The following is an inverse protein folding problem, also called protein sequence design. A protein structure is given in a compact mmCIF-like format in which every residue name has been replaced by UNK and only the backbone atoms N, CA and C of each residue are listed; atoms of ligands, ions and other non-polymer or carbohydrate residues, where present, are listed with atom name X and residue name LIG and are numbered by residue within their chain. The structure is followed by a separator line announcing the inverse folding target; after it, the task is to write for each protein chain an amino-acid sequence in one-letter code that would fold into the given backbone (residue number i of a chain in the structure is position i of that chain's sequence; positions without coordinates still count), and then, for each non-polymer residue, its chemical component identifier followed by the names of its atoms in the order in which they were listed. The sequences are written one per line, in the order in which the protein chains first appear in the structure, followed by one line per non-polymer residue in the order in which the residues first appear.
data_IF_483033835897
#
_entry.id   IF_483033835897
#
_cell.length_a   1.000
_cell.length_b   1.000
_cell.length_c   1.000
_cell.angle_alpha   90.00
_cell.angle_beta   90.00
_cell.angle_gamma   90.00
#
_symmetry.space_group_name_H-M   'P 1'
#
loop_
_entity.id
_entity.type
_entity.pdbx_description
1 polymer ?
#
# COMPACT_ATOMS: atom_id res chain seq x y z
N UNK A 1 19.81 11.84 -24.77
CA UNK A 1 19.89 12.95 -23.54
C UNK A 1 18.11 12.99 -23.18
N UNK A 2 17.10 13.16 -23.82
CA UNK A 2 15.72 13.35 -23.36
C UNK A 2 15.13 11.74 -23.46
N UNK A 3 15.34 11.25 -24.29
CA UNK A 3 15.19 9.70 -24.52
C UNK A 3 15.12 8.74 -22.99
N UNK A 4 16.15 8.89 -22.30
CA UNK A 4 16.31 8.52 -20.75
C UNK A 4 15.57 9.22 -19.91
N UNK A 5 15.74 10.50 -20.15
CA UNK A 5 14.68 11.27 -19.05
C UNK A 5 13.28 10.91 -19.16
N UNK A 6 12.66 10.76 -20.89
CA UNK A 6 11.18 10.17 -21.25
C UNK A 6 11.19 9.20 -20.89
N UNK A 7 12.11 7.98 -20.43
CA UNK A 7 12.03 6.83 -20.01
C UNK A 7 11.69 6.69 -18.64
N UNK A 8 12.60 7.53 -17.77
CA UNK A 8 12.35 7.81 -16.04
C UNK A 8 10.97 8.36 -15.99
N UNK A 9 10.65 9.29 -16.78
CA UNK A 9 8.91 9.80 -16.24
C UNK A 9 8.29 8.94 -16.65
N UNK A 10 7.76 7.74 -17.49
CA UNK A 10 7.47 6.15 -18.07
C UNK A 10 7.18 5.43 -17.04
N UNK A 11 8.33 5.09 -16.83
CA UNK A 11 8.62 4.12 -16.42
C UNK A 11 9.48 4.18 -14.62
N UNK A 12 8.37 3.60 -13.75
CA UNK A 12 8.78 3.51 -12.46
C UNK A 12 8.96 2.31 -11.84
N UNK A 13 10.61 2.48 -11.33
CA UNK A 13 10.59 1.27 -9.86
C UNK A 13 9.94 1.06 -8.65
N UNK A 14 9.11 -0.03 -8.69
CA UNK A 14 8.19 -0.11 -7.35
C UNK A 14 8.83 -1.08 -6.74
N UNK A 15 8.13 -1.39 -5.24
CA UNK A 15 8.71 -2.38 -4.14
C UNK A 15 7.44 -2.66 -3.41
N UNK A 16 7.36 -4.09 -2.70
CA UNK A 16 6.82 -4.53 -2.12
C UNK A 16 6.92 -3.50 -0.44
N UNK A 17 6.08 -3.27 -0.51
CA UNK A 17 6.52 -1.80 1.14
C UNK A 17 6.61 -2.82 2.14
N UNK A 18 6.39 -4.31 2.22
CA UNK A 18 6.49 -4.93 3.51
C UNK A 18 7.73 -5.79 2.95
N UNK A 19 8.45 -5.95 2.03
CA UNK A 19 9.56 -6.01 1.77
C UNK A 19 10.63 -5.00 1.95
N UNK A 20 10.64 -3.94 2.67
CA UNK A 20 11.55 -2.97 2.92
C UNK A 20 11.88 -2.91 4.10
N UNK A 21 12.27 -2.46 4.80
CA UNK A 21 12.85 -2.13 6.69
C UNK A 21 12.09 -1.85 6.90
N UNK A 22 11.55 -3.19 8.20
CA UNK A 22 10.48 -2.89 9.19
C UNK A 22 11.12 -0.86 10.26
N UNK A 23 10.22 -0.03 9.53
CA UNK A 23 9.85 0.88 10.22
C UNK A 23 8.97 1.41 10.27
N UNK A 24 8.20 2.65 11.69
CA UNK A 24 7.20 3.13 11.59
C UNK A 24 6.45 3.53 10.18
N UNK A 25 5.28 3.53 9.50
CA UNK A 25 4.73 3.84 8.32
C UNK A 25 5.42 5.15 8.13
N UNK A 26 5.76 6.67 8.50
CA UNK A 26 5.84 7.43 7.70
C UNK A 26 7.50 7.78 7.64
N UNK A 27 8.54 6.83 8.57
CA UNK A 27 10.10 6.32 8.40
C UNK A 27 10.16 5.58 7.36
N UNK A 28 8.94 4.36 7.02
CA UNK A 28 9.12 3.14 6.06
C UNK A 28 9.50 3.91 4.55
N UNK A 29 8.18 4.60 4.81
CA UNK A 29 8.13 5.58 2.90
C UNK A 29 9.36 6.61 2.79
N UNK A 30 9.14 7.29 3.84
CA UNK A 30 10.61 8.31 3.69
C UNK A 30 12.13 7.25 2.98
N UNK A 31 11.88 5.77 3.38
CA UNK A 31 13.09 5.11 2.96
C UNK A 31 13.05 5.13 1.93
N UNK A 32 11.86 4.66 1.72
CA UNK A 32 11.03 4.26 -0.01
C UNK A 32 11.69 5.18 -0.53
N UNK A 33 11.74 6.21 -0.39
CA UNK A 33 12.01 7.24 -1.78
C UNK A 33 13.63 7.58 -1.39
N UNK A 34 14.39 7.28 -0.49
CA UNK A 34 15.72 7.35 -0.30
C UNK A 34 16.45 6.57 -0.95
N UNK A 35 16.21 5.22 -1.22
CA UNK A 35 16.30 3.83 -1.91
C UNK A 35 15.74 4.11 -3.21
N UNK A 36 15.36 5.43 -3.65
CA UNK A 36 15.04 5.48 -5.07
C UNK A 36 13.93 5.37 -5.98
N UNK A 37 12.97 4.44 -5.32
CA UNK A 37 12.02 4.07 -5.61
C UNK A 37 10.75 4.87 -5.91
N UNK A 38 10.16 4.64 -6.80
CA UNK A 38 8.97 5.80 -6.85
C UNK A 38 7.55 5.46 -6.80
N UNK A 39 7.31 4.21 -6.83
CA UNK A 39 6.09 3.64 -6.26
C UNK A 39 5.79 2.05 -5.48
N UNK A 40 5.10 2.15 -4.79
CA UNK A 40 4.89 1.00 -4.02
C UNK A 40 3.75 0.00 -3.97
N UNK A 41 3.98 -1.09 -3.53
CA UNK A 41 2.72 -2.28 -3.57
C UNK A 41 2.46 -1.59 -2.00
N UNK A 42 1.51 -1.76 -1.63
CA UNK A 42 0.94 -1.06 -0.28
C UNK A 42 -0.14 -2.56 0.09
N UNK A 43 0.22 -3.29 1.01
CA UNK A 43 -0.80 -4.04 1.97
C UNK A 43 -0.76 -3.74 3.59
N UNK A 44 -2.13 -3.00 3.69
CA UNK A 44 -1.92 -2.07 4.96
C UNK A 44 -1.67 -2.89 5.80
N UNK A 45 -2.59 -4.12 6.04
CA UNK A 45 -1.96 -5.08 6.93
C UNK A 45 -0.47 -5.44 7.62
N UNK A 46 0.10 -5.93 6.07
CA UNK A 46 1.41 -6.12 6.43
C UNK A 46 2.49 -4.98 6.61
N UNK A 47 2.28 -3.63 6.45
CA UNK A 47 3.07 -2.91 6.68
C UNK A 47 2.63 -2.30 7.77
N UNK A 48 1.96 -1.73 8.41
CA UNK A 48 1.15 -1.39 9.56
C UNK A 48 1.29 -1.91 10.50
N UNK A 49 2.10 -1.87 11.61
CA UNK A 49 1.71 -1.87 12.85
C UNK A 49 1.05 -1.22 14.11
N UNK A 50 1.64 -0.18 13.83
CA UNK A 50 1.45 1.42 14.81
C UNK A 50 0.01 1.67 15.05
N UNK A 51 -0.78 0.96 14.36
CA UNK A 51 -2.74 1.11 14.30
C UNK A 51 -3.43 0.44 13.83
N UNK A 52 -4.23 0.67 13.94
CA UNK A 52 -5.35 -1.14 13.57
C UNK A 52 -5.30 -0.39 12.16
N UNK A 53 -5.59 -1.50 11.24
CA UNK A 53 -5.80 -1.74 9.93
C UNK A 53 -6.95 -2.68 9.53
N UNK A 54 -8.30 -2.77 10.65
CA UNK A 54 -9.30 -3.92 10.38
C UNK A 54 -10.23 -2.76 9.31
N UNK A 55 -11.45 -3.91 9.05
CA UNK A 55 -11.91 -3.31 8.15
C UNK A 55 -12.85 -1.77 8.40
N UNK A 56 -12.76 -1.95 9.72
CA UNK A 56 -13.74 -0.72 10.29
C UNK A 56 -12.74 0.71 10.15
N UNK A 57 -11.21 0.63 10.64
CA UNK A 57 -10.28 1.20 10.14
C UNK A 57 -9.79 1.93 8.84
N UNK A 58 -10.40 0.96 7.95
CA UNK A 58 -10.11 1.24 6.70
C UNK A 58 -11.11 2.55 6.11
N UNK A 59 -10.89 3.58 6.75
CA UNK A 59 -11.54 5.15 6.15
C UNK A 59 -11.56 5.83 5.62
N UNK A 60 -12.30 6.70 5.11
CA UNK A 60 -12.01 8.25 3.97
C UNK A 60 -11.07 8.51 4.75
N UNK A 61 -10.86 8.84 6.08
CA UNK A 61 -9.37 9.80 7.09
C UNK A 61 -8.26 8.79 6.70
N UNK A 62 -8.49 7.75 7.16
CA UNK A 62 -7.07 7.19 7.18
C UNK A 62 -6.19 6.89 6.04
N UNK A 63 -7.40 7.11 4.63
CA UNK A 63 -6.47 6.94 3.28
C UNK A 63 -6.08 8.33 2.74
N UNK A 64 -6.50 9.64 3.48
CA UNK A 64 -6.03 10.71 3.03
C UNK A 64 -4.54 10.71 3.92
N UNK A 65 -4.72 10.26 5.08
CA UNK A 65 -3.50 10.14 5.94
C UNK A 65 -2.42 9.45 5.05
N UNK A 66 -2.61 8.44 4.69
CA UNK A 66 -1.78 7.63 3.97
C UNK A 66 -1.30 8.64 2.64
N UNK A 67 -2.19 8.57 1.75
CA UNK A 67 -2.03 9.51 0.99
C UNK A 67 -1.38 10.84 0.82
N UNK A 68 -1.39 11.29 1.81
CA UNK A 68 -0.69 12.58 1.95
C UNK A 68 0.70 12.02 2.60
N UNK A 69 1.24 11.23 3.47
CA UNK A 69 2.56 10.69 3.51
C UNK A 69 2.88 9.69 2.47
N UNK A 70 2.38 9.38 1.54
CA UNK A 70 2.83 9.06 0.03
C UNK A 70 3.16 9.96 -0.73
N UNK A 71 2.26 11.18 -0.86
CA UNK A 71 2.72 12.54 -1.70
C UNK A 71 4.00 13.11 -1.12
N UNK A 72 4.14 13.84 -0.05
CA UNK A 72 5.06 14.20 0.74
C UNK A 72 6.61 13.77 0.30
N UNK A 73 6.34 12.18 0.19
CA UNK A 73 7.57 11.49 0.21
C UNK A 73 7.97 10.91 -1.42
N UNK A 74 7.35 11.54 -2.49
CA UNK A 74 7.11 11.57 -3.45
C UNK A 74 7.22 9.80 -4.19
N UNK A 75 6.32 9.11 -3.22
CA UNK A 75 6.15 7.67 -3.66
C UNK A 75 4.42 7.44 -3.98
N UNK A 76 4.44 7.18 -5.03
CA UNK A 76 3.10 6.79 -5.39
C UNK A 76 2.78 5.21 -5.09
N UNK A 77 1.23 4.77 -4.96
CA UNK A 77 0.61 3.70 -4.55
C UNK A 77 0.19 3.10 -5.92
N UNK A 78 0.94 1.97 -6.43
CA UNK A 78 0.81 1.46 -7.95
C UNK A 78 -0.26 0.20 -7.21
N UNK A 79 -0.29 -0.14 -6.33
CA UNK A 79 -1.17 -1.52 -6.14
C UNK A 79 -1.51 -1.84 -4.79
N UNK A 80 -2.65 -1.78 -4.26
CA UNK A 80 -3.20 -2.05 -2.67
C UNK A 80 -3.48 -3.26 -3.05
N UNK A 81 -3.09 -3.93 -1.88
CA UNK A 81 -2.78 -5.38 -1.45
C UNK A 81 -3.43 -6.06 -0.74
N UNK A 82 -4.41 -7.11 -0.80
CA UNK A 82 -5.12 -7.75 0.20
C UNK A 82 -4.85 -9.38 -0.31
N UNK A 83 -4.18 -9.54 0.82
CA UNK A 83 -3.84 -11.09 0.19
C UNK A 83 -4.55 -12.33 1.17
N UNK A 84 -6.11 -12.74 0.52
CA UNK A 84 -7.14 -13.36 1.38
C UNK A 84 -7.13 -14.34 -0.11
N UNK A 85 -7.52 -15.75 0.75
CA UNK A 85 -7.85 -17.15 -0.58
C UNK A 85 -9.72 -16.50 -0.92
N UNK A 86 -9.80 -16.05 -1.75
CA UNK A 86 -11.26 -16.41 -2.32
C UNK A 86 -11.31 -17.38 -2.68
N UNK A 87 -11.10 -18.54 -2.86
CA UNK A 87 -11.20 -19.70 -2.93
C UNK A 87 -12.00 -20.91 -2.09
N UNK A 88 -11.60 -19.91 -0.67
CA UNK A 88 -11.81 -20.77 0.70
C UNK A 88 -13.51 -21.38 0.93
N UNK A 89 -13.46 -22.71 0.85
CA UNK A 89 -15.00 -23.28 0.49
C UNK A 89 -15.70 -22.92 2.23
N UNK A 90 -15.35 -22.65 3.26
CA UNK A 90 -16.10 -22.20 4.25
C UNK A 90 -17.17 -21.17 3.95
N UNK A 91 -18.28 -21.22 3.78
CA UNK A 91 -18.79 -19.95 3.39
C UNK A 91 -18.70 -18.71 4.61
N UNK A 92 -18.45 -18.97 5.81
CA UNK A 92 -18.83 -17.28 7.13
C UNK A 92 -17.28 -17.11 6.63
N UNK A 93 -16.05 -18.18 6.49
CA UNK A 93 -14.80 -17.21 6.38
C UNK A 93 -14.55 -16.48 4.80
N UNK A 94 -15.19 -17.34 3.91
CA UNK A 94 -15.76 -16.77 2.35
C UNK A 94 -16.14 -15.25 2.57
N UNK A 95 -17.42 -15.08 3.83
CA UNK A 95 -18.11 -13.82 3.64
C UNK A 95 -17.63 -12.53 4.62
N UNK A 96 -16.29 -13.03 5.30
CA UNK A 96 -15.45 -12.35 5.92
C UNK A 96 -14.49 -11.71 5.14
N UNK A 97 -13.68 -12.75 4.13
CA UNK A 97 -12.93 -12.18 3.25
C UNK A 97 -13.55 -11.33 2.44
N UNK A 98 -14.51 -11.77 1.95
CA UNK A 98 -15.42 -10.46 0.62
C UNK A 98 -15.26 -9.17 1.62
N UNK A 99 -16.08 -9.90 2.51
CA UNK A 99 -15.97 -8.01 3.30
C UNK A 99 -15.02 -7.61 3.49
N UNK A 100 -13.87 -8.27 3.55
CA UNK A 100 -12.32 -7.68 3.81
C UNK A 100 -12.26 -6.70 2.10
N UNK A 101 -11.86 -7.41 1.37
CA UNK A 101 -12.08 -7.19 0.24
C UNK A 101 -12.80 -5.85 -0.16
N UNK A 102 -13.80 -5.76 0.64
CA UNK A 102 -14.52 -4.49 0.09
C UNK A 102 -14.39 -3.38 0.67
N UNK A 103 -13.68 -3.43 1.92
CA UNK A 103 -13.42 -2.76 2.29
C UNK A 103 -12.12 -1.59 1.89
N UNK A 104 -10.60 -2.67 1.58
CA UNK A 104 -10.04 -2.51 0.91
C UNK A 104 -10.23 -1.29 -0.86
N UNK A 105 -11.18 -2.23 -1.38
CA UNK A 105 -11.68 -1.38 -2.35
C UNK A 105 -12.57 0.45 -1.93
N UNK A 106 -13.08 0.19 -1.02
CA UNK A 106 -13.93 1.66 -0.50
C UNK A 106 -12.46 2.78 -0.16
N UNK A 107 -11.24 1.96 0.49
CA UNK A 107 -10.62 2.74 1.04
C UNK A 107 -9.55 3.16 -0.12
#
# INVERSE_FOLDING_TARGET
MNAVIGMEEIMQLGIRLHDTKKLPFEERIANVHELGFACGHLAPGKVISEFPTTDEALTPGLAMYMKNVFAKNQVDVAVLGCYLNLANPNPEQLAKITHRYMAHIRF
#
